data_IF_666875944174
#
_entry.id   IF_666875944174
#
_cell.length_a   1.000
_cell.length_b   1.000
_cell.length_c   1.000
_cell.angle_alpha   90.00
_cell.angle_beta   90.00
_cell.angle_gamma   90.00
#
_symmetry.space_group_name_H-M   'P 1'
#
loop_
_entity.id
_entity.type
_entity.pdbx_description
1 polymer ?
#
# COMPACT_ATOMS: atom_id res chain seq x y z
N UNK A 1 -2.20 -3.02 25.46
CA UNK A 1 -1.97 -4.58 24.85
C UNK A 1 -3.00 -4.03 23.82
N UNK A 2 -3.09 -3.34 23.08
CA UNK A 2 -4.18 -3.92 21.72
C UNK A 2 -4.93 -4.93 21.30
N UNK A 3 -5.93 -5.72 21.22
CA UNK A 3 -6.78 -6.52 21.52
C UNK A 3 -6.23 -7.85 20.01
N UNK A 4 -5.41 -8.45 20.85
CA UNK A 4 -4.77 -9.89 19.35
C UNK A 4 -6.35 -9.87 18.76
N UNK A 5 -7.48 -10.04 19.21
CA UNK A 5 -8.96 -10.26 18.67
C UNK A 5 -9.18 -9.17 17.70
N UNK A 6 -8.76 -8.09 17.56
CA UNK A 6 -9.01 -7.12 16.52
C UNK A 6 -8.03 -6.96 15.30
N UNK A 7 -7.03 -7.83 15.69
CA UNK A 7 -5.96 -8.07 14.43
C UNK A 7 -6.80 -9.29 13.95
N UNK A 8 -7.58 -10.21 14.49
CA UNK A 8 -7.82 -11.83 13.92
C UNK A 8 -8.98 -11.22 13.09
N UNK A 9 -9.75 -9.99 13.04
CA UNK A 9 -11.07 -9.57 12.34
C UNK A 9 -10.15 -9.39 11.19
N UNK A 10 -8.99 -9.69 10.78
CA UNK A 10 -8.56 -9.15 9.28
C UNK A 10 -9.14 -9.51 7.79
N UNK A 11 -9.52 -9.05 7.29
CA UNK A 11 -9.48 -8.47 6.03
C UNK A 11 -9.18 -10.21 5.35
N UNK A 12 -10.13 -10.82 4.82
CA UNK A 12 -9.88 -11.82 4.01
C UNK A 12 -8.94 -11.94 2.80
N UNK A 13 -7.61 -12.81 3.46
CA UNK A 13 -6.61 -12.82 2.09
C UNK A 13 -7.22 -13.43 0.76
N UNK A 14 -8.66 -13.98 0.79
CA UNK A 14 -9.05 -14.42 -0.50
C UNK A 14 -9.26 -13.58 -1.34
N UNK A 15 -9.21 -11.78 -1.09
CA UNK A 15 -9.55 -11.01 -2.70
C UNK A 15 -8.05 -10.82 -2.97
N UNK A 16 -7.28 -10.85 -1.98
CA UNK A 16 -6.31 -10.69 -3.02
C UNK A 16 -5.43 -11.98 -3.56
N UNK A 17 -5.50 -12.80 -3.24
CA UNK A 17 -4.97 -13.96 -3.28
C UNK A 17 -6.13 -14.18 -4.69
N UNK A 18 -7.15 -13.99 -4.62
CA UNK A 18 -7.81 -14.06 -5.83
C UNK A 18 -7.53 -12.93 -7.25
N UNK A 19 -7.27 -11.99 -6.80
CA UNK A 19 -6.73 -10.78 -7.64
C UNK A 19 -5.68 -11.25 -7.92
N UNK A 20 -4.54 -11.74 -7.47
CA UNK A 20 -3.37 -12.26 -8.13
C UNK A 20 -3.27 -13.82 -8.48
N UNK A 21 -4.07 -14.47 -8.55
CA UNK A 21 -4.70 -15.89 -9.08
C UNK A 21 -3.83 -15.76 -10.33
N UNK A 22 -3.02 -16.34 -10.40
CA UNK A 22 -1.80 -17.19 -11.16
C UNK A 22 -1.32 -15.34 -12.21
N UNK A 23 -1.31 -14.29 -10.89
CA UNK A 23 -0.72 -13.45 -11.56
C UNK A 23 0.66 -12.66 -10.59
N UNK A 24 1.79 -12.40 -11.30
CA UNK A 24 3.23 -11.63 -10.07
C UNK A 24 2.33 -9.92 -9.54
N UNK A 25 1.65 -9.41 -10.50
CA UNK A 25 1.27 -8.24 -10.44
C UNK A 25 -0.05 -7.79 -10.31
N UNK A 26 -0.58 -7.20 -10.09
CA UNK A 26 -1.73 -6.33 -9.91
C UNK A 26 -2.08 -5.32 -9.30
N UNK A 27 -2.96 -4.79 -10.28
CA UNK A 27 -2.40 -2.95 -10.86
C UNK A 27 -4.32 -2.73 -10.32
N UNK A 28 -4.72 -1.86 -9.40
CA UNK A 28 -6.27 -1.47 -9.06
C UNK A 28 -6.48 0.02 -9.29
N UNK A 29 -7.52 0.05 -9.40
CA UNK A 29 -8.00 1.79 -9.08
C UNK A 29 -9.47 1.73 -8.11
N UNK A 30 -9.44 2.38 -7.30
CA UNK A 30 -10.35 2.42 -6.09
C UNK A 30 -10.69 3.44 -5.67
N UNK A 31 -11.88 3.84 -4.72
CA UNK A 31 -12.67 4.68 -4.03
C UNK A 31 -12.61 4.32 -2.87
N UNK A 32 -12.66 4.97 -1.73
CA UNK A 32 -13.71 4.85 -0.07
C UNK A 32 -14.24 5.69 0.04
N UNK A 33 -15.49 5.93 -0.15
CA UNK A 33 -16.78 6.62 0.22
C UNK A 33 -17.36 7.17 1.57
N UNK A 34 -16.69 5.53 2.65
CA UNK A 34 -16.67 6.06 4.07
C UNK A 34 -15.23 5.92 4.77
N UNK A 35 -15.95 6.68 5.80
CA UNK A 35 -14.46 6.81 6.81
C UNK A 35 -13.98 5.59 7.28
N UNK A 36 -14.40 4.20 6.95
CA UNK A 36 -14.57 3.24 8.39
C UNK A 36 -12.86 2.44 8.26
N UNK A 37 -12.52 2.83 10.01
CA UNK A 37 -11.28 1.99 9.98
C UNK A 37 -11.23 0.16 9.45
N UNK A 38 -10.49 0.04 8.82
CA UNK A 38 -10.13 -1.26 8.42
C UNK A 38 -8.50 -1.51 8.54
N UNK A 39 -8.19 -2.79 9.15
CA UNK A 39 -7.24 -3.55 9.58
C UNK A 39 -6.84 -4.89 8.74
N UNK A 40 -5.58 -4.74 8.18
CA UNK A 40 -5.71 -6.26 7.68
C UNK A 40 -4.14 -6.36 7.51
N UNK A 41 -4.18 -7.59 6.93
CA UNK A 41 -2.36 -8.26 6.34
C UNK A 41 -2.70 -9.09 5.40
N UNK A 42 -1.81 -9.13 4.83
CA UNK A 42 -1.44 -10.03 3.40
C UNK A 42 -0.13 -10.21 3.17
N UNK A 43 0.65 -10.99 2.56
CA UNK A 43 1.61 -11.57 1.75
C UNK A 43 2.60 -11.11 0.69
N UNK A 44 1.61 -9.96 0.42
CA UNK A 44 2.10 -9.67 -1.10
C UNK A 44 2.41 -7.63 -0.53
N UNK A 45 3.59 -7.04 -1.34
CA UNK A 45 4.14 -5.97 -1.27
C UNK A 45 3.10 -4.85 -1.87
N UNK A 46 2.75 -3.90 -1.70
CA UNK A 46 1.81 -2.99 -1.91
C UNK A 46 2.48 -1.42 -2.28
N UNK A 47 2.44 -0.81 -3.68
CA UNK A 47 2.39 0.72 -3.52
C UNK A 47 0.88 1.01 -3.68
N UNK A 48 0.58 2.46 -2.62
CA UNK A 48 -0.45 3.26 -2.29
C UNK A 48 -0.49 4.60 -3.27
N UNK A 49 -1.07 5.38 -4.35
CA UNK A 49 -1.21 6.12 -5.08
C UNK A 49 -1.91 7.40 -4.42
N UNK A 50 -2.44 7.87 -3.85
CA UNK A 50 -3.37 8.72 -3.31
C UNK A 50 -3.76 9.81 -4.08
N UNK A 51 -4.97 9.68 -5.17
CA UNK A 51 -5.17 10.59 -6.39
C UNK A 51 -5.95 11.91 -5.55
N UNK A 52 -6.67 11.56 -4.93
CA UNK A 52 -7.75 12.46 -4.06
C UNK A 52 -8.09 11.73 -2.68
N UNK A 53 -8.43 12.67 -1.78
CA UNK A 53 -8.96 12.70 -0.40
C UNK A 53 -7.71 12.02 0.63
N UNK A 54 -7.60 11.39 1.42
CA UNK A 54 -6.58 11.34 2.43
C UNK A 54 -7.52 10.68 3.35
N UNK A 55 -6.17 10.38 4.64
CA UNK A 55 -6.36 10.42 6.10
C UNK A 55 -5.27 9.80 6.99
N UNK A 56 -5.37 8.74 7.40
CA UNK A 56 -4.33 8.50 8.78
C UNK A 56 -4.13 6.79 8.35
N UNK A 57 -2.55 6.64 8.16
CA UNK A 57 -2.35 4.98 7.52
C UNK A 57 -1.44 4.62 8.73
N UNK A 58 -1.58 3.41 9.73
CA UNK A 58 -0.94 3.03 10.37
C UNK A 58 -0.15 1.38 9.99
N UNK A 59 1.11 1.59 9.89
CA UNK A 59 1.79 0.32 8.89
C UNK A 59 2.85 -0.04 10.25
N UNK A 60 2.46 -1.10 10.61
CA UNK A 60 3.09 -1.59 11.83
C UNK A 60 2.95 -0.82 13.12
N UNK A 61 3.76 -0.03 13.59
CA UNK A 61 4.08 1.05 14.91
C UNK A 61 4.03 2.39 14.48
N UNK A 62 4.00 2.51 13.02
CA UNK A 62 4.12 3.89 12.64
C UNK A 62 2.75 4.21 12.19
N UNK A 63 1.93 5.35 12.04
CA UNK A 63 1.76 6.26 12.12
C UNK A 63 1.52 7.06 10.67
N UNK A 64 1.31 7.20 9.67
CA UNK A 64 1.16 8.46 8.42
C UNK A 64 0.04 8.63 8.19
N UNK A 65 0.30 10.51 8.38
CA UNK A 65 -1.16 11.24 7.36
C UNK A 65 -0.74 11.22 5.81
N UNK A 66 -1.43 10.80 4.95
CA UNK A 66 -1.53 10.69 3.97
C UNK A 66 -2.93 11.65 3.00
N UNK A 67 -2.64 12.31 2.20
CA UNK A 67 -3.26 13.24 1.10
C UNK A 67 -3.06 13.00 0.10
N UNK A 68 -3.91 13.67 -0.93
CA UNK A 68 -3.21 13.73 -2.77
C UNK A 68 -1.46 13.82 -3.00
N UNK A 69 -1.11 12.92 -3.75
CA UNK A 69 0.11 12.96 -4.35
C UNK A 69 1.00 12.05 -3.39
N UNK A 70 -0.16 11.30 -2.21
CA UNK A 70 0.71 10.63 -1.07
C UNK A 70 1.46 9.10 -1.78
N UNK A 71 2.46 8.42 -1.58
CA UNK A 71 2.65 7.32 -1.81
C UNK A 71 3.03 6.44 -0.73
N UNK A 72 2.41 5.44 -0.47
CA UNK A 72 2.53 4.82 0.80
C UNK A 72 3.30 3.12 0.08
N UNK A 73 4.11 2.65 0.79
CA UNK A 73 5.19 1.73 0.54
C UNK A 73 4.28 0.67 1.80
N UNK A 74 4.15 -0.59 0.86
CA UNK A 74 3.93 -1.43 2.45
C UNK A 74 4.55 -3.07 2.02
N UNK A 75 5.13 -3.26 3.05
CA UNK A 75 6.04 -4.44 2.76
C UNK A 75 4.87 -5.50 3.02
N UNK A 76 5.31 -6.80 1.99
CA UNK A 76 4.34 -8.51 2.80
C UNK A 76 4.84 -8.72 4.07
N UNK A 77 3.39 -9.15 5.07
CA UNK A 77 3.12 -9.26 5.61
C UNK A 77 3.42 -7.83 7.13
N UNK A 78 3.21 -6.96 6.62
CA UNK A 78 3.36 -5.64 7.27
C UNK A 78 1.95 -5.75 7.50
N UNK A 79 1.21 -5.65 9.16
CA UNK A 79 0.43 -5.17 9.35
C UNK A 79 0.01 -4.11 9.43
N UNK A 80 -1.40 -3.58 8.85
CA UNK A 80 -1.93 -2.30 8.64
C UNK A 80 -3.26 -1.89 8.67
N UNK A 81 -3.44 -0.78 9.15
CA UNK A 81 -5.04 -0.44 9.39
C UNK A 81 -4.75 1.12 8.70
N UNK A 82 -6.25 1.73 8.02
CA UNK A 82 -6.37 2.46 7.33
C UNK A 82 -7.72 3.08 7.75
N UNK A 83 -7.97 4.33 8.32
CA UNK A 83 -9.25 5.56 8.23
C UNK A 83 -8.67 6.68 7.20
N UNK A 84 -9.51 6.57 6.37
CA UNK A 84 -9.81 8.02 5.60
C UNK A 84 -10.66 8.62 6.05
N UNK A 85 -10.40 9.85 6.65
CA UNK A 85 -10.89 11.27 6.70
C UNK A 85 -11.41 12.58 5.79
N UNK A 86 -10.78 12.16 4.88
CA UNK A 86 -11.26 13.12 3.50
C UNK A 86 -11.17 12.25 2.50
N UNK A 87 -12.99 11.96 2.06
CA UNK A 87 -13.55 10.96 1.21
C UNK A 87 -14.31 11.55 0.22
N UNK A 88 -14.32 11.53 -1.25
CA UNK A 88 -13.33 9.93 -0.97
C UNK A 88 -12.05 10.15 -1.00
N UNK A 89 -11.91 9.27 -0.69
CA UNK A 89 -10.19 8.42 -0.74
C UNK A 89 -10.32 7.60 -1.88
N UNK A 90 -9.83 8.16 -3.53
CA UNK A 90 -9.41 7.54 -4.37
C UNK A 90 -7.81 7.62 -4.59
N UNK A 91 -7.45 5.96 -5.00
CA UNK A 91 -6.45 5.39 -4.94
C UNK A 91 -5.94 4.62 -6.07
N UNK A 92 -4.48 4.45 -6.60
CA UNK A 92 -4.08 3.55 -7.64
C UNK A 92 -3.33 2.53 -6.45
N UNK A 93 -3.73 1.15 -6.89
CA UNK A 93 -2.53 0.22 -5.70
C UNK A 93 -2.07 -0.61 -6.97
N UNK A 94 -0.37 -0.85 -6.78
CA UNK A 94 0.44 -1.65 -6.94
C UNK A 94 0.59 -2.75 -5.75
N UNK A 95 -0.02 -4.20 -6.95
CA UNK A 95 0.15 -5.12 -5.44
C UNK A 95 1.38 -6.39 -6.62
N UNK A 96 2.14 -6.94 -5.35
CA UNK A 96 3.59 -7.35 -6.30
C UNK A 96 3.90 -8.60 -5.26
N UNK A 97 3.36 -9.71 -5.72
CA UNK A 97 4.24 -11.18 -5.15
C UNK A 97 5.75 -11.06 -4.74
N UNK A 98 6.53 -11.26 -3.42
CA UNK A 98 7.65 -10.98 -3.00
C UNK A 98 8.43 -11.40 -3.94
N UNK A 99 8.13 -13.39 -4.25
CA UNK A 99 8.88 -13.89 -4.77
C UNK A 99 9.34 -13.46 -6.48
N UNK A 100 8.05 -12.62 -7.08
CA UNK A 100 8.19 -11.98 -8.22
C UNK A 100 9.15 -11.55 -8.31
N UNK A 101 9.32 -10.33 -7.34
CA UNK A 101 10.01 -9.21 -6.94
C UNK A 101 11.50 -9.27 -6.51
N UNK A 102 11.89 -10.89 -5.74
CA UNK A 102 12.94 -11.46 -5.69
C UNK A 102 13.65 -12.15 -6.90
N UNK A 103 13.11 -12.56 -7.72
CA UNK A 103 13.00 -13.11 -9.25
C UNK A 103 14.16 -12.38 -9.73
N UNK A 104 13.53 -10.87 -9.87
CA UNK A 104 14.14 -9.57 -11.03
C UNK A 104 15.33 -9.40 -10.74
N UNK A 105 16.56 -9.68 -11.54
CA UNK A 105 18.13 -9.57 -11.32
C UNK A 105 18.34 -8.33 -11.06
N UNK A 106 17.78 -6.58 -10.95
CA UNK A 106 18.32 -5.76 -11.09
C UNK A 106 17.81 -4.99 -9.82
N UNK A 107 17.24 -5.94 -8.44
CA UNK A 107 16.47 -4.91 -7.75
C UNK A 107 16.81 -5.26 -5.89
N UNK A 108 17.77 -6.12 -6.19
CA UNK A 108 18.03 -5.78 -4.34
C UNK A 108 18.33 -4.57 -3.63
N UNK A 109 18.97 -3.46 -4.56
CA UNK A 109 19.11 -2.53 -3.72
C UNK A 109 17.45 -2.21 -3.17
N UNK A 110 16.43 -2.06 -4.61
CA UNK A 110 14.86 -1.44 -4.28
C UNK A 110 14.28 -2.12 -3.79
N UNK A 111 14.44 -3.13 -3.20
CA UNK A 111 13.65 -4.63 -2.42
C UNK A 111 13.86 -4.03 -1.19
N UNK A 112 15.10 -3.44 -0.67
CA UNK A 112 15.43 -3.12 0.49
C UNK A 112 14.17 -2.00 1.39
N UNK A 113 13.54 -1.42 0.14
CA UNK A 113 13.01 -0.62 0.44
C UNK A 113 11.09 -1.40 1.04
N UNK A 114 11.24 -2.45 0.67
CA UNK A 114 10.16 -3.30 1.25
C UNK A 114 10.59 -4.53 2.81
N UNK A 115 12.62 -4.41 2.92
CA UNK A 115 12.75 -5.29 3.72
C UNK A 115 12.91 -4.32 4.63
N UNK A 116 13.57 -3.12 4.74
CA UNK A 116 14.05 -2.36 5.50
C UNK A 116 13.34 -1.16 6.03
N UNK A 117 12.25 -1.98 7.25
CA UNK A 117 11.81 -0.95 8.22
C UNK A 117 12.47 0.45 8.79
N UNK A 118 12.95 1.23 8.00
CA UNK A 118 14.19 2.45 9.00
C UNK A 118 13.10 2.84 9.40
N UNK A 119 12.91 3.16 10.69
CA UNK A 119 11.41 3.91 11.26
C UNK A 119 10.69 4.98 11.44
N UNK A 120 10.69 5.96 10.24
CA UNK A 120 9.94 7.28 10.40
C UNK A 120 9.70 7.49 9.09
N UNK A 121 10.19 7.37 8.37
CA UNK A 121 9.97 7.66 6.47
C UNK A 121 9.63 6.50 5.78
N UNK A 122 10.10 5.62 5.57
CA UNK A 122 10.62 4.33 5.00
C UNK A 122 9.00 3.71 4.11
N UNK A 123 8.13 3.68 4.56
CA UNK A 123 6.56 3.66 4.14
C UNK A 123 5.73 5.01 3.45
N UNK A 124 6.44 6.03 3.20
CA UNK A 124 5.60 6.91 2.70
C UNK A 124 6.60 8.17 2.16
N UNK A 125 6.35 8.40 0.81
CA UNK A 125 7.24 9.14 0.04
C UNK A 125 6.97 10.25 0.40
N UNK A 126 7.85 11.25 -0.25
CA UNK A 126 7.03 12.88 0.41
C UNK A 126 7.66 14.21 -0.72
N UNK A 127 7.06 14.88 -0.89
CA UNK A 127 7.41 15.94 -2.03
C UNK A 127 7.37 15.74 -3.40
N UNK A 128 6.15 14.67 -3.67
CA UNK A 128 5.72 14.05 -4.84
C UNK A 128 5.55 15.33 -5.55
N UNK A 129 5.58 15.70 -6.60
CA UNK A 129 4.79 17.05 -7.27
C UNK A 129 3.16 16.06 -8.11
N UNK A 130 2.32 16.99 -8.68
CA UNK A 130 1.64 16.14 -9.58
C UNK A 130 2.26 15.95 -11.14
N UNK A 131 3.37 16.02 -11.07
CA UNK A 131 3.99 15.85 -12.68
C UNK A 131 4.73 14.45 -12.44
N UNK A 132 5.07 14.38 -11.32
CA UNK A 132 5.52 13.21 -11.46
C UNK A 132 5.06 11.70 -10.34
N UNK A 133 4.01 12.68 -9.83
CA UNK A 133 2.77 11.47 -9.65
C UNK A 133 2.06 10.94 -10.98
N UNK A 134 1.52 11.72 -11.21
CA UNK A 134 0.81 11.43 -12.50
C UNK A 134 2.24 10.45 -13.51
N UNK A 135 2.97 10.83 -14.00
CA UNK A 135 4.18 10.04 -14.47
C UNK A 135 4.31 8.75 -13.75
N UNK A 136 4.39 8.92 -12.66
CA UNK A 136 4.78 6.74 -11.51
C UNK A 136 2.73 6.35 -12.13
N UNK A 137 1.95 7.13 -11.57
CA UNK A 137 0.48 6.34 -12.58
C UNK A 137 0.29 6.24 -13.47
N UNK A 138 1.05 6.90 -14.85
CA UNK A 138 1.32 5.96 -16.32
C UNK A 138 2.05 4.82 -16.56
N UNK A 139 3.04 5.07 -15.73
CA UNK A 139 3.62 3.56 -15.47
C UNK A 139 3.50 2.30 -15.26
N UNK A 140 2.55 2.92 -13.51
CA UNK A 140 1.50 1.60 -13.18
C UNK A 140 0.54 1.11 -14.31
N UNK A 141 0.04 1.61 -15.09
CA UNK A 141 -1.24 1.42 -15.74
C UNK A 141 -0.53 0.79 -17.25
N UNK A 142 0.75 0.70 -17.54
CA UNK A 142 1.27 -0.40 -18.78
C UNK A 142 1.89 -1.07 -18.22
N UNK A 143 1.63 -1.61 -16.78
CA UNK A 143 1.88 -3.73 -16.40
C UNK A 143 0.73 -3.97 -16.56
#
# INVERSE_FOLDING_TARGET
>A
MENLNEFLNCYNEKDHSIALNNRNIYVSYSGDYKGNPINHVHNSCELLFIEQGGGEYKIRDQQYHIEKNGVLIIGGTDPHSRRFTQVPCIRYGLTVLPAFLQSLPVINSYMNVYRTHSPEEANKLRGIDDVTFNRMVSIIWQL
#
